data_IF_123645749522
#
_entry.id   IF_123645749522
#
_cell.length_a   1.000
_cell.length_b   1.000
_cell.length_c   1.000
_cell.angle_alpha   90.00
_cell.angle_beta   90.00
_cell.angle_gamma   90.00
#
_symmetry.space_group_name_H-M   'P 1'
#
loop_
_entity.id
_entity.type
_entity.pdbx_description
1 polymer ?
#
# COMPACT_ATOMS: atom_id res chain seq x y z
N UNK A 1 -5.51 -11.09 -31.50
CA UNK A 1 -4.25 -11.38 -31.61
C UNK A 1 -3.92 -12.50 -30.14
N UNK A 2 -3.81 -13.54 -30.49
CA UNK A 2 -3.87 -14.80 -29.12
C UNK A 2 -2.27 -13.79 -28.59
N UNK A 3 -2.75 -13.74 -27.29
CA UNK A 3 -1.98 -13.37 -26.12
C UNK A 3 -0.66 -14.28 -26.45
N UNK A 4 0.40 -14.04 -26.04
CA UNK A 4 1.82 -14.76 -26.54
C UNK A 4 1.67 -15.71 -24.77
N UNK A 5 1.69 -17.07 -25.15
CA UNK A 5 1.58 -17.99 -24.06
C UNK A 5 2.94 -17.87 -23.05
N UNK A 6 3.13 -16.72 -22.08
CA UNK A 6 4.05 -16.70 -21.30
C UNK A 6 4.65 -17.70 -20.40
N UNK A 7 5.32 -18.48 -20.92
CA UNK A 7 5.64 -19.80 -20.01
C UNK A 7 5.81 -18.75 -18.33
N UNK A 8 5.26 -19.84 -17.93
CA UNK A 8 5.62 -19.55 -15.93
C UNK A 8 7.38 -19.81 -15.44
N UNK A 9 6.91 -19.81 -14.72
CA UNK A 9 8.72 -19.79 -14.50
C UNK A 9 9.10 -21.00 -13.61
N UNK A 10 9.60 -22.19 -14.11
CA UNK A 10 10.13 -23.33 -13.63
C UNK A 10 11.01 -23.02 -12.17
N UNK A 11 11.78 -23.82 -11.42
CA UNK A 11 12.80 -23.66 -10.28
C UNK A 11 13.38 -24.16 -10.70
N UNK A 12 13.91 -24.72 -12.11
CA UNK A 12 15.30 -25.12 -12.89
C UNK A 12 15.63 -23.58 -13.42
N UNK A 13 14.60 -23.16 -14.19
CA UNK A 13 15.00 -21.74 -15.04
C UNK A 13 15.31 -21.19 -13.59
N UNK A 14 14.08 -20.52 -12.94
CA UNK A 14 14.51 -19.48 -11.68
C UNK A 14 16.18 -19.92 -10.99
N UNK A 15 16.77 -20.87 -10.95
CA UNK A 15 18.05 -21.56 -10.41
C UNK A 15 18.94 -20.63 -11.27
N UNK A 16 19.01 -20.89 -12.63
CA UNK A 16 19.93 -20.75 -13.95
C UNK A 16 19.52 -19.12 -14.01
N UNK A 17 18.78 -18.41 -13.77
CA UNK A 17 18.63 -17.01 -14.29
C UNK A 17 19.38 -16.38 -12.95
N UNK A 18 18.98 -16.77 -11.57
CA UNK A 18 19.42 -16.19 -10.41
C UNK A 18 20.91 -16.08 -10.60
N UNK A 19 21.48 -17.19 -11.39
CA UNK A 19 22.52 -17.05 -11.65
C UNK A 19 23.50 -16.10 -12.21
N UNK A 20 23.01 -16.16 -13.84
CA UNK A 20 23.44 -15.08 -14.40
C UNK A 20 22.35 -13.53 -14.99
N UNK A 21 21.53 -13.83 -14.55
CA UNK A 21 20.81 -12.21 -14.51
C UNK A 21 20.08 -11.76 -13.03
N UNK A 22 20.49 -11.89 -11.81
CA UNK A 22 20.31 -11.58 -10.30
C UNK A 22 18.99 -10.14 -10.43
N UNK A 23 19.39 -9.42 -11.34
CA UNK A 23 17.94 -8.70 -11.31
C UNK A 23 16.94 -8.94 -12.16
N UNK A 24 16.68 -10.02 -12.62
CA UNK A 24 15.48 -10.32 -13.24
C UNK A 24 14.45 -10.21 -12.26
N UNK A 25 13.34 -9.37 -12.97
CA UNK A 25 12.14 -9.04 -12.80
C UNK A 25 11.07 -10.38 -13.09
N UNK A 26 9.83 -10.67 -12.17
CA UNK A 26 9.06 -11.68 -12.60
C UNK A 26 7.61 -10.81 -12.75
N UNK A 27 6.42 -10.99 -13.24
CA UNK A 27 5.62 -10.75 -13.10
C UNK A 27 4.49 -11.60 -12.65
N UNK A 28 3.49 -11.28 -11.36
CA UNK A 28 2.62 -12.06 -11.02
C UNK A 28 1.56 -12.43 -12.00
N UNK A 29 1.23 -13.89 -12.16
CA UNK A 29 -0.04 -14.35 -13.07
C UNK A 29 -1.27 -13.81 -12.21
N UNK A 30 -1.23 -14.62 -10.81
CA UNK A 30 -2.03 -14.61 -10.08
C UNK A 30 -2.10 -12.96 -8.46
N UNK A 31 -3.14 -13.35 -8.14
CA UNK A 31 -2.72 -12.57 -7.47
C UNK A 31 -2.06 -13.26 -6.46
N UNK A 32 -0.73 -12.82 -5.34
CA UNK A 32 -0.12 -13.27 -4.34
C UNK A 32 0.19 -13.06 -3.17
N UNK A 33 0.58 -13.72 -2.04
CA UNK A 33 0.16 -12.93 -0.45
C UNK A 33 1.92 -12.65 -0.36
N UNK A 34 1.95 -11.87 -0.02
CA UNK A 34 3.37 -11.00 0.75
C UNK A 34 3.47 -11.51 2.31
N UNK A 35 4.10 -11.88 2.90
CA UNK A 35 4.54 -12.18 4.37
C UNK A 35 5.55 -11.48 5.12
N UNK A 36 5.62 -11.06 6.34
CA UNK A 36 6.39 -10.30 7.13
C UNK A 36 7.47 -11.42 7.79
N UNK A 37 7.72 -12.26 7.52
CA UNK A 37 8.41 -13.11 7.62
C UNK A 37 8.45 -14.70 7.14
N UNK A 38 9.72 -15.66 6.92
CA UNK A 38 9.33 -16.79 6.20
C UNK A 38 8.64 -18.11 6.87
N UNK A 39 8.35 -17.35 7.68
CA UNK A 39 7.04 -18.39 8.37
C UNK A 39 5.76 -18.66 7.84
N UNK A 40 5.29 -17.07 6.94
CA UNK A 40 4.03 -17.18 6.68
C UNK A 40 3.20 -16.84 6.94
N UNK A 41 3.39 -16.68 8.16
CA UNK A 41 1.83 -16.76 9.08
C UNK A 41 1.36 -15.12 8.97
N UNK A 42 1.95 -13.89 8.86
CA UNK A 42 1.38 -12.73 9.13
C UNK A 42 1.60 -12.00 7.77
N UNK A 43 0.29 -12.08 7.01
CA UNK A 43 0.25 -10.78 5.84
C UNK A 43 0.96 -9.84 6.01
N UNK A 44 1.91 -9.11 5.01
CA UNK A 44 2.41 -7.90 5.10
C UNK A 44 1.89 -6.90 3.98
N UNK A 45 1.72 -7.53 3.02
CA UNK A 45 1.42 -6.78 1.67
C UNK A 45 0.41 -7.75 0.36
N UNK A 46 0.02 -7.80 -0.09
CA UNK A 46 -0.29 -8.68 -1.21
C UNK A 46 -0.13 -8.10 -3.10
N UNK A 47 0.41 -8.89 -3.96
CA UNK A 47 0.62 -8.59 -5.01
C UNK A 47 -0.65 -8.94 -6.23
N UNK A 48 -1.73 -8.04 -6.46
CA UNK A 48 -2.03 -8.03 -7.06
C UNK A 48 -1.43 -7.99 -9.11
N UNK A 49 -2.17 -9.44 -9.59
CA UNK A 49 -1.86 -10.16 -10.83
C UNK A 49 -1.03 -8.89 -11.53
N UNK A 50 -0.11 -8.83 -12.42
CA UNK A 50 0.19 -8.04 -13.44
C UNK A 50 1.56 -6.91 -13.00
N UNK A 51 1.78 -6.96 -11.50
CA UNK A 51 2.65 -6.54 -10.43
C UNK A 51 3.95 -7.34 -10.63
N UNK A 52 4.88 -6.86 -10.67
CA UNK A 52 6.51 -7.24 -10.72
C UNK A 52 6.96 -6.73 -9.45
N UNK A 53 8.27 -8.11 -8.98
CA UNK A 53 8.74 -8.74 -8.12
C UNK A 53 10.02 -9.27 -8.28
N UNK A 54 11.24 -8.35 -7.62
CA UNK A 54 12.48 -9.14 -7.85
C UNK A 54 12.79 -10.48 -6.96
N UNK A 55 13.53 -11.42 -6.78
CA UNK A 55 13.82 -12.17 -6.02
C UNK A 55 15.03 -11.58 -4.94
N UNK A 56 15.39 -11.21 -3.91
CA UNK A 56 15.91 -10.76 -3.29
C UNK A 56 17.63 -11.88 -2.56
N UNK A 57 17.05 -12.99 -2.79
CA UNK A 57 17.91 -13.79 -2.01
C UNK A 57 17.25 -15.55 -2.21
N UNK A 58 18.34 -15.92 -3.00
CA UNK A 58 17.77 -17.42 -3.45
C UNK A 58 18.57 -18.80 -3.05
N UNK A 59 18.59 -18.68 -1.26
CA UNK A 59 19.52 -19.64 -0.83
C UNK A 59 18.54 -21.09 -1.35
N UNK A 60 19.17 -22.45 -1.20
CA UNK A 60 19.05 -23.69 -1.36
C UNK A 60 19.37 -24.41 -0.30
N UNK A 61 18.48 -25.33 -0.28
CA UNK A 61 18.56 -26.09 0.89
C UNK A 61 19.77 -27.01 0.56
N UNK A 62 20.39 -27.83 1.37
CA UNK A 62 21.54 -28.92 1.72
C UNK A 62 21.28 -29.77 0.46
N UNK A 63 19.88 -30.39 0.39
CA UNK A 63 19.48 -31.29 -0.21
C UNK A 63 19.42 -30.59 -2.07
N UNK A 64 19.74 -29.81 -2.17
CA UNK A 64 18.90 -28.94 -3.30
C UNK A 64 18.02 -27.95 -3.96
N UNK A 65 17.00 -28.67 -2.44
CA UNK A 65 15.58 -27.63 -3.31
C UNK A 65 15.78 -26.23 -2.35
N UNK A 66 14.33 -25.75 -2.54
CA UNK A 66 14.19 -24.14 -2.27
C UNK A 66 13.78 -24.30 -0.90
N UNK A 67 13.70 -23.35 -0.47
CA UNK A 67 13.65 -23.11 1.28
C UNK A 67 11.96 -23.22 1.27
N UNK A 68 10.76 -23.35 1.77
CA UNK A 68 9.14 -22.99 2.20
C UNK A 68 8.95 -21.79 1.62
N UNK A 69 9.83 -20.47 1.89
CA UNK A 69 9.69 -19.39 1.56
C UNK A 69 10.82 -18.51 0.76
N UNK A 70 10.74 -17.68 -0.23
CA UNK A 70 11.52 -16.57 -0.38
C UNK A 70 11.17 -15.55 -0.51
N UNK A 71 12.32 -14.52 -0.16
CA UNK A 71 12.28 -13.22 0.14
C UNK A 71 12.72 -12.10 -1.03
N UNK A 72 11.70 -11.57 -1.85
CA UNK A 72 11.20 -11.05 -2.43
C UNK A 72 10.98 -9.45 -2.22
N UNK A 73 11.04 -8.20 -3.38
CA UNK A 73 10.67 -7.30 -3.51
C UNK A 73 9.99 -6.56 -4.73
N UNK A 74 8.57 -6.20 -4.22
CA UNK A 74 7.71 -5.64 -5.44
C UNK A 74 8.53 -4.49 -6.07
N UNK A 75 8.65 -4.30 -7.34
CA UNK A 75 9.32 -3.45 -7.99
C UNK A 75 8.73 -2.20 -8.36
N UNK A 76 7.38 -1.86 -8.31
CA UNK A 76 6.40 -0.78 -8.03
C UNK A 76 6.90 0.07 -6.63
N UNK A 77 7.05 -0.27 -5.71
CA UNK A 77 6.79 0.39 -4.61
C UNK A 77 8.26 -0.01 -3.94
N UNK A 78 8.77 -1.21 -4.21
CA UNK A 78 10.23 -1.48 -3.17
C UNK A 78 10.19 -1.91 -2.37
N UNK A 79 8.73 -2.68 -1.76
CA UNK A 79 8.09 -3.51 -0.63
C UNK A 79 8.84 -4.56 -0.52
N UNK A 80 9.80 -4.94 0.97
CA UNK A 80 10.17 -6.42 0.63
C UNK A 80 9.10 -7.37 1.05
N UNK A 81 9.06 -8.72 1.10
CA UNK A 81 8.12 -9.53 1.55
C UNK A 81 8.84 -10.85 1.43
N UNK A 82 7.92 -11.78 1.77
CA UNK A 82 8.12 -13.10 1.80
C UNK A 82 7.01 -14.11 0.69
N UNK A 83 7.46 -14.77 0.13
CA UNK A 83 6.33 -15.66 -0.91
C UNK A 83 6.55 -17.17 -0.74
N UNK A 84 5.48 -18.21 -0.50
CA UNK A 84 5.66 -19.22 -0.62
C UNK A 84 6.22 -19.31 -1.91
N UNK A 85 7.27 -20.70 -1.17
CA UNK A 85 8.10 -20.81 -2.67
C UNK A 85 7.05 -21.90 -4.13
N UNK A 86 5.69 -22.25 -3.27
CA UNK A 86 4.84 -22.76 -4.27
C UNK A 86 3.93 -21.95 -5.09
N UNK A 87 4.06 -20.89 -5.09
CA UNK A 87 3.16 -19.37 -5.54
C UNK A 87 4.58 -19.00 -6.63
N UNK A 88 5.77 -19.38 -7.06
CA UNK A 88 6.51 -19.47 -7.90
C UNK A 88 5.82 -19.95 -9.32
N UNK A 89 4.62 -20.91 -9.39
CA UNK A 89 3.94 -21.18 -10.75
C UNK A 89 3.01 -20.03 -10.84
N UNK A 90 2.99 -19.46 -10.08
CA UNK A 90 2.30 -17.82 -10.51
C UNK A 90 3.47 -16.65 -11.63
N UNK A 91 4.69 -17.32 -11.29
CA UNK A 91 5.18 -16.07 -11.58
C UNK A 91 5.45 -16.33 -13.31
N UNK A 92 5.62 -15.38 -14.08
CA UNK A 92 6.27 -15.46 -15.56
C UNK A 92 7.25 -14.48 -15.43
N UNK A 93 8.63 -14.29 -16.64
CA UNK A 93 9.80 -13.68 -16.56
C UNK A 93 8.79 -12.26 -17.20
N UNK A 94 9.15 -11.29 -16.38
CA UNK A 94 8.35 -9.87 -16.64
C UNK A 94 9.48 -9.76 -18.40
N UNK A 95 9.02 -8.82 -19.18
CA UNK A 95 9.57 -8.87 -20.75
C UNK A 95 10.28 -7.11 -21.36
N UNK A 96 10.21 -6.75 -19.54
CA UNK A 96 10.28 -5.54 -19.41
C UNK A 96 10.74 -5.36 -18.21
N UNK A 97 11.62 -4.80 -17.13
CA UNK A 97 11.77 -3.84 -15.98
C UNK A 97 10.73 -2.74 -16.02
N UNK A 98 10.34 -2.90 -14.76
CA UNK A 98 8.83 -2.04 -14.35
C UNK A 98 9.59 -0.21 -14.58
N UNK A 99 8.87 0.28 -14.88
CA UNK A 99 9.62 1.44 -15.34
C UNK A 99 8.10 2.41 -14.59
N UNK A 100 8.29 3.30 -13.95
CA UNK A 100 7.15 4.63 -13.24
C UNK A 100 7.27 5.29 -14.60
N UNK A 101 5.74 5.53 -14.78
CA UNK A 101 5.32 6.32 -15.69
C UNK A 101 5.20 7.87 -14.82
N UNK A 102 5.86 8.90 -15.21
CA UNK A 102 5.78 10.11 -14.50
C UNK A 102 4.96 10.62 -14.53
N UNK A 103 3.84 11.31 -13.74
CA UNK A 103 2.68 12.18 -13.53
C UNK A 103 2.70 13.43 -12.98
N UNK A 104 2.24 14.53 -13.69
CA UNK A 104 2.11 15.73 -13.24
C UNK A 104 1.10 16.00 -11.99
N UNK A 105 0.99 17.00 -11.22
CA UNK A 105 0.39 17.28 -10.13
C UNK A 105 -1.38 17.12 -10.91
N UNK A 106 -1.24 17.99 -11.92
CA UNK A 106 -2.72 18.36 -12.70
C UNK A 106 -2.73 17.33 -13.25
N UNK A 107 -2.40 16.58 -13.56
CA UNK A 107 -2.35 15.02 -14.15
C UNK A 107 -3.24 14.21 -13.17
N UNK A 108 -2.79 13.96 -11.86
CA UNK A 108 -3.41 13.23 -11.07
C UNK A 108 -4.74 14.13 -9.62
N UNK A 109 -4.95 15.07 -10.46
CA UNK A 109 -5.62 16.13 -9.73
C UNK A 109 -6.96 15.50 -10.81
N UNK A 110 -6.48 15.38 -11.57
CA UNK A 110 -7.57 15.47 -12.79
C UNK A 110 -8.45 13.56 -12.27
N UNK A 111 -6.98 13.27 -11.52
CA UNK A 111 -7.71 11.70 -11.65
C UNK A 111 -8.61 11.04 -10.75
N UNK A 112 -8.39 12.09 -9.45
CA UNK A 112 -9.22 12.01 -8.09
C UNK A 112 -10.45 11.68 -7.52
N UNK A 113 -11.57 12.18 -8.48
CA UNK A 113 -12.92 11.67 -8.82
C UNK A 113 -12.99 9.82 -8.99
N UNK A 114 -12.00 9.41 -9.79
CA UNK A 114 -12.29 7.99 -9.63
C UNK A 114 -11.35 7.08 -8.63
N UNK A 115 -10.22 8.06 -8.29
CA UNK A 115 -9.68 7.60 -6.80
C UNK A 115 -10.76 7.28 -5.67
N UNK A 116 -11.72 8.56 -5.44
CA UNK A 116 -12.51 8.63 -5.20
C UNK A 116 -14.11 7.34 -4.69
N UNK A 117 -14.37 7.59 -6.01
CA UNK A 117 -14.88 6.21 -6.45
C UNK A 117 -14.61 4.96 -6.53
N UNK A 118 -13.19 4.50 -6.62
CA UNK A 118 -12.90 3.39 -6.46
C UNK A 118 -13.34 3.19 -4.52
N UNK A 119 -12.73 4.48 -4.04
CA UNK A 119 -13.00 3.85 -2.58
C UNK A 119 -14.66 3.55 -2.14
N UNK A 120 -15.44 4.73 -2.70
CA UNK A 120 -16.77 3.96 -2.60
C UNK A 120 -17.38 2.89 -2.84
N UNK A 121 -16.74 2.74 -4.16
CA UNK A 121 -17.46 1.33 -4.86
C UNK A 121 -16.59 0.01 -3.77
N UNK A 122 -15.64 -0.09 -3.19
CA UNK A 122 -14.93 -1.03 -1.81
C UNK A 122 -15.82 -0.82 -1.15
N UNK A 123 -16.07 0.40 -0.87
CA UNK A 123 -16.94 -0.08 0.57
C UNK A 123 -18.28 -0.26 0.59
N UNK A 124 -19.08 0.03 -0.98
CA UNK A 124 -20.25 -0.68 -1.18
C UNK A 124 -20.43 -2.21 -1.17
N UNK A 125 -19.42 -2.49 -1.14
CA UNK A 125 -19.30 -4.40 -1.42
C UNK A 125 -18.85 -5.29 0.29
N UNK A 126 -19.44 -5.99 0.56
CA UNK A 126 -19.35 -6.68 1.61
C UNK A 126 -17.46 -6.90 1.57
N UNK A 127 -17.20 -6.80 2.95
CA UNK A 127 -15.90 -6.02 3.19
C UNK A 127 -15.32 -5.98 4.83
N UNK A 128 -14.06 -6.62 5.41
CA UNK A 128 -13.57 -6.50 6.57
C UNK A 128 -12.43 -6.22 6.21
N UNK A 129 -12.02 -5.58 7.43
CA UNK A 129 -10.25 -5.42 7.98
C UNK A 129 -9.17 -5.75 7.40
N UNK A 130 -8.62 -6.23 6.75
CA UNK A 130 -7.67 -7.53 6.77
C UNK A 130 -6.20 -6.80 6.64
N UNK A 131 -5.61 -7.31 7.64
CA UNK A 131 -4.01 -6.44 8.14
C UNK A 131 -2.98 -6.86 6.58
N UNK A 132 -2.46 -6.37 5.75
CA UNK A 132 -1.81 -6.54 4.95
C UNK A 132 -2.51 -6.90 3.46
N UNK A 133 -3.92 -6.53 3.80
CA UNK A 133 -4.82 -6.89 2.26
C UNK A 133 -4.42 -5.07 1.68
N UNK A 134 -4.41 -5.46 -0.21
CA UNK A 134 -4.02 -4.55 -0.50
C UNK A 134 -5.35 -4.95 -1.76
N UNK A 135 -5.48 -5.92 -1.76
CA UNK A 135 -6.39 -6.89 -3.40
C UNK A 135 -8.04 -7.06 -2.55
N UNK A 136 -8.90 -6.57 -3.44
CA UNK A 136 -10.43 -6.64 -3.02
C UNK A 136 -11.18 -7.86 -2.64
N UNK A 137 -11.94 -7.47 -2.03
CA UNK A 137 -12.96 -6.53 -1.12
C UNK A 137 -11.94 -6.45 0.00
N UNK A 138 -11.34 -6.96 0.65
CA UNK A 138 -10.63 -6.54 2.24
C UNK A 138 -9.27 -6.23 2.04
N UNK A 139 -9.40 -4.90 2.44
CA UNK A 139 -8.66 -3.81 2.95
C UNK A 139 -7.57 -3.24 4.50
N UNK A 140 -6.75 -3.13 4.23
CA UNK A 140 -6.10 -2.30 5.38
C UNK A 140 -6.53 -0.82 5.30
N UNK A 141 -5.91 -0.04 6.10
CA UNK A 141 -6.27 1.31 5.77
C UNK A 141 -5.66 1.46 4.31
N UNK A 142 -4.31 1.59 4.56
CA UNK A 142 -2.88 1.66 3.85
C UNK A 142 -3.22 1.13 2.11
N UNK A 143 -3.54 -0.02 2.26
CA UNK A 143 -3.61 -0.77 1.73
C UNK A 143 -4.68 -0.31 0.11
N UNK A 144 -6.00 0.08 1.38
CA UNK A 144 -7.13 0.76 0.40
C UNK A 144 -6.78 2.10 -0.42
N UNK A 145 -6.14 2.50 0.33
CA UNK A 145 -5.19 4.10 -0.37
C UNK A 145 -4.37 3.45 -1.60
N UNK A 146 -3.58 2.40 -1.18
CA UNK A 146 -2.53 2.09 -2.09
C UNK A 146 -3.34 1.78 -3.67
N UNK A 147 -4.85 0.56 -3.01
CA UNK A 147 -5.38 0.15 -4.20
C UNK A 147 -6.25 1.16 -5.10
N UNK A 148 -6.68 2.02 -4.59
CA UNK A 148 -7.45 3.70 -4.98
C UNK A 148 -6.58 3.91 -6.17
N UNK A 149 -5.41 4.54 -5.56
CA UNK A 149 -4.54 4.80 -6.29
C UNK A 149 -3.91 4.40 -7.41
N UNK A 150 -3.75 2.93 -7.57
CA UNK A 150 -3.03 1.98 -8.65
C UNK A 150 -4.60 1.76 -9.90
N UNK A 151 -5.71 1.96 -9.24
CA UNK A 151 -6.16 1.94 -10.01
C UNK A 151 -7.13 2.71 -11.07
N UNK A 152 -5.82 4.00 -11.06
CA UNK A 152 -5.45 5.00 -12.08
C UNK A 152 -4.12 5.06 -12.59
N UNK A 153 -3.30 4.30 -12.23
CA UNK A 153 -2.20 4.16 -13.12
C UNK A 153 -1.22 5.02 -12.02
N UNK A 154 -1.70 4.85 -10.68
CA UNK A 154 -0.26 6.16 -10.03
C UNK A 154 -0.31 5.15 -8.71
N UNK A 155 1.21 4.95 -8.34
CA UNK A 155 1.73 4.42 -7.37
C UNK A 155 2.04 4.87 -6.08
N UNK A 156 1.87 4.67 -4.76
CA UNK A 156 2.31 5.07 -3.54
C UNK A 156 2.50 4.00 -2.70
N UNK A 157 3.27 4.66 -1.66
CA UNK A 157 4.29 3.46 -0.73
C UNK A 157 3.17 2.46 -0.29
N UNK A 158 3.63 1.82 0.45
CA UNK A 158 2.73 0.45 1.20
C UNK A 158 2.23 0.86 2.33
N UNK A 159 3.11 1.27 3.29
CA UNK A 159 2.88 1.86 4.42
C UNK A 159 2.01 2.79 5.04
N UNK A 160 1.15 3.22 6.14
CA UNK A 160 0.66 4.29 6.51
C UNK A 160 1.64 5.40 6.28
N UNK A 161 2.66 4.98 7.24
CA UNK A 161 3.94 5.66 7.52
C UNK A 161 4.50 6.51 6.21
N UNK A 162 5.04 5.39 5.45
CA UNK A 162 5.49 5.87 4.23
C UNK A 162 4.79 6.57 3.20
N UNK A 163 3.24 6.36 3.41
CA UNK A 163 2.62 7.16 2.55
C UNK A 163 2.90 8.67 2.81
N UNK A 164 3.13 9.05 4.77
CA UNK A 164 3.09 10.00 5.14
C UNK A 164 4.28 10.79 4.70
N UNK A 165 5.26 10.13 4.74
CA UNK A 165 6.83 10.82 4.67
C UNK A 165 6.65 11.02 3.07
N UNK A 166 6.33 10.34 1.54
CA UNK A 166 5.86 10.52 0.67
C UNK A 166 5.07 12.26 0.49
N UNK A 167 4.06 12.12 1.03
CA UNK A 167 3.05 13.09 0.91
C UNK A 167 3.39 14.32 0.99
N UNK A 168 4.02 14.80 2.70
CA UNK A 168 3.58 15.40 3.91
C UNK A 168 4.24 16.74 3.57
N UNK A 169 5.25 17.13 2.47
CA UNK A 169 5.92 18.60 2.35
C UNK A 169 4.61 19.51 1.69
N UNK A 170 3.65 19.07 0.78
CA UNK A 170 2.73 19.78 0.47
C UNK A 170 1.51 20.03 1.30
N UNK A 171 1.75 20.13 2.66
CA UNK A 171 0.92 19.98 3.48
C UNK A 171 1.40 20.19 5.10
N UNK A 172 2.90 20.64 5.05
CA UNK A 172 3.97 20.92 6.00
C UNK A 172 3.11 21.34 7.64
N UNK A 173 2.69 22.31 6.93
CA UNK A 173 1.59 22.91 8.03
C UNK A 173 0.55 22.36 8.91
N UNK A 174 0.30 21.44 8.26
CA UNK A 174 -0.93 20.20 8.74
C UNK A 174 -0.40 19.72 10.07
N UNK A 175 0.90 19.47 9.68
CA UNK A 175 1.43 18.19 11.22
C UNK A 175 1.49 18.79 12.50
N UNK A 176 1.46 17.77 13.17
CA UNK A 176 1.04 18.58 14.52
C UNK A 176 2.22 17.65 15.45
N UNK A 177 2.62 18.28 16.21
CA UNK A 177 3.56 17.61 16.94
C UNK A 177 2.57 16.18 18.11
N UNK A 178 3.52 15.26 18.77
CA UNK A 178 2.75 14.65 19.66
C UNK A 178 2.18 15.60 21.10
N UNK A 179 3.00 16.26 21.05
CA UNK A 179 2.23 16.89 22.43
C UNK A 179 0.59 17.48 21.81
N UNK A 180 0.05 17.69 20.77
CA UNK A 180 -0.87 18.36 20.16
C UNK A 180 -2.17 16.92 20.40
N UNK A 181 -1.86 15.85 20.09
CA UNK A 181 -2.39 14.88 20.41
C UNK A 181 -3.63 14.86 21.23
N UNK A 182 -4.80 14.67 20.99
CA UNK A 182 -5.72 14.87 22.15
C UNK A 182 -6.83 15.90 21.94
N UNK A 183 -5.92 16.73 21.49
CA UNK A 183 -6.16 17.90 21.27
C UNK A 183 -7.35 18.51 19.91
N UNK A 184 -8.02 19.59 20.47
CA UNK A 184 -9.07 20.13 19.29
C UNK A 184 -7.89 20.35 17.92
N UNK A 185 -8.68 20.08 17.11
CA UNK A 185 -7.89 20.57 15.87
C UNK A 185 -8.44 22.44 15.46
N UNK A 186 -7.20 23.21 15.32
CA UNK A 186 -8.18 24.52 14.83
C UNK A 186 -8.46 24.86 13.62
N UNK A 187 -9.56 25.44 13.36
CA UNK A 187 -10.36 25.87 12.21
C UNK A 187 -9.29 25.53 11.07
N UNK A 188 -8.90 26.57 11.16
CA UNK A 188 -7.41 27.28 10.03
C UNK A 188 -6.80 26.01 9.45
N UNK A 189 -6.80 25.09 10.66
CA UNK A 189 -6.02 23.24 10.01
C UNK A 189 -6.98 22.52 9.00
N UNK A 190 -7.86 22.85 8.50
CA UNK A 190 -9.26 22.35 7.31
C UNK A 190 -8.69 23.17 6.01
N UNK A 191 -8.40 24.42 5.82
CA UNK A 191 -8.07 25.39 5.23
C UNK A 191 -7.14 24.95 3.76
N UNK A 192 -5.98 24.57 3.80
CA UNK A 192 -5.49 23.94 3.03
C UNK A 192 -5.61 23.12 2.49
N UNK A 193 -6.65 21.75 2.94
CA UNK A 193 -6.95 20.94 2.75
C UNK A 193 -8.19 21.09 1.17
N UNK A 194 -7.68 19.77 0.19
CA UNK A 194 -8.40 19.52 -0.42
C UNK A 194 -9.32 18.38 -0.66
N UNK A 195 -10.19 18.11 -1.34
CA UNK A 195 -10.43 16.63 -1.37
C UNK A 195 -9.66 15.59 -2.49
N UNK A 196 -9.45 14.53 -1.55
CA UNK A 196 -7.96 13.33 -2.42
C UNK A 196 -6.77 13.83 -1.34
N UNK A 197 -6.81 14.87 -0.44
CA UNK A 197 -5.76 14.89 0.41
C UNK A 197 -5.89 13.49 0.96
N UNK A 198 -4.73 12.82 1.94
CA UNK A 198 -4.61 11.99 3.17
C UNK A 198 -4.40 12.42 3.95
N UNK A 199 -5.60 11.84 4.69
CA UNK A 199 -4.90 12.33 6.59
C UNK A 199 -4.47 11.15 7.12
N UNK A 200 -3.61 11.77 7.96
CA UNK A 200 -2.86 10.82 8.70
C UNK A 200 -3.29 10.89 10.28
N UNK A 201 -2.87 9.69 11.03
CA UNK A 201 -3.22 8.98 12.60
C UNK A 201 -2.34 8.55 13.00
N UNK A 202 -1.68 8.78 14.18
CA UNK A 202 -0.97 8.28 14.63
C UNK A 202 -0.63 8.18 16.57
N UNK A 203 0.05 7.41 16.83
CA UNK A 203 1.17 7.64 18.15
C UNK A 203 1.41 8.68 18.11
N UNK A 204 2.24 8.97 19.63
CA UNK A 204 3.18 10.27 19.74
C UNK A 204 4.65 9.71 18.93
N UNK A 205 4.74 8.44 18.64
CA UNK A 205 6.04 7.94 17.78
C UNK A 205 5.92 7.74 16.28
N UNK A 206 4.55 7.14 16.26
CA UNK A 206 4.79 7.04 14.43
C UNK A 206 3.46 7.07 13.99
N UNK A 207 3.14 7.33 12.16
CA UNK A 207 1.94 6.87 11.83
C UNK A 207 1.23 5.54 12.15
N UNK A 208 0.57 5.28 12.57
CA UNK A 208 -0.28 4.15 12.28
C UNK A 208 -1.39 3.93 11.34
N UNK A 209 -2.19 5.08 11.20
CA UNK A 209 -3.39 4.37 9.84
C UNK A 209 -3.38 6.21 9.38
N UNK A 210 -4.43 6.06 8.36
CA UNK A 210 -4.70 6.78 6.70
C UNK A 210 -6.26 6.53 6.34
N UNK A 211 -6.23 7.39 5.81
CA UNK A 211 -8.03 7.83 5.37
C UNK A 211 -7.56 9.05 4.39
N UNK A 212 -8.70 8.68 3.59
CA UNK A 212 -8.93 9.84 2.04
C UNK A 212 -9.56 10.80 2.42
N UNK A 213 -9.49 12.35 2.39
CA UNK A 213 -10.28 12.89 3.04
C UNK A 213 -11.08 13.56 1.68
N UNK A 214 -12.60 13.53 1.77
CA UNK A 214 -13.50 13.64 1.01
C UNK A 214 -14.22 14.73 1.15
N UNK A 215 -13.64 16.36 2.08
CA UNK A 215 -14.16 17.20 1.94
C UNK A 215 -15.05 17.56 3.06
N UNK A 216 -15.25 18.68 3.78
CA UNK A 216 -16.51 18.79 5.06
C UNK A 216 -15.90 18.16 6.48
N UNK A 217 -14.91 17.79 6.55
CA UNK A 217 -13.97 16.85 7.43
C UNK A 217 -14.61 15.54 7.33
N UNK A 218 -14.91 15.07 6.09
CA UNK A 218 -15.08 13.52 6.53
C UNK A 218 -13.83 12.88 5.39
N UNK A 219 -13.75 11.83 5.55
CA UNK A 219 -12.81 11.16 5.50
C UNK A 219 -13.01 9.39 5.22
N UNK A 220 -12.87 8.53 4.20
CA UNK A 220 -12.96 7.33 3.90
C UNK A 220 -11.53 6.25 4.37
N UNK A 221 -11.81 5.49 5.02
CA UNK A 221 -10.63 4.60 5.27
C UNK A 221 -11.77 3.10 5.71
N UNK A 222 -10.39 1.98 5.29
CA UNK A 222 -10.55 1.07 6.09
C UNK A 222 -10.02 0.56 7.57
N UNK A 223 -10.85 0.75 8.86
CA UNK A 223 -10.18 0.11 10.36
C UNK A 223 -10.63 -1.11 10.35
N UNK A 224 -9.99 -1.48 11.58
CA UNK A 224 -10.19 -2.70 12.46
C UNK A 224 -11.31 -2.70 13.47
N UNK A 225 -11.38 -4.02 13.88
CA UNK A 225 -12.44 -4.22 15.15
C UNK A 225 -12.39 -3.54 16.24
N UNK A 226 -10.99 -3.47 16.59
CA UNK A 226 -10.31 -2.45 17.84
C UNK A 226 -10.69 -0.99 17.84
N UNK A 227 -11.36 -0.60 16.53
CA UNK A 227 -11.26 0.90 16.64
C UNK A 227 -13.29 0.96 16.26
N UNK A 228 -13.34 -0.04 16.48
CA UNK A 228 -15.03 -0.27 16.76
C UNK A 228 -16.01 -0.31 15.30
N UNK A 229 -14.83 -0.52 14.01
CA UNK A 229 -15.68 -0.52 12.54
C UNK A 229 -15.29 -2.04 12.24
N UNK A 230 -14.69 -2.68 11.38
CA UNK A 230 -14.21 -4.46 11.14
C UNK A 230 -14.76 -3.62 9.33
N UNK A 231 -13.87 -2.85 8.44
CA UNK A 231 -13.93 -2.94 7.03
C UNK A 231 -13.64 -1.14 6.78
N UNK A 232 -14.52 -0.80 5.58
CA UNK A 232 -14.49 0.52 5.00
C UNK A 232 -15.57 1.33 5.56
N UNK A 233 -15.85 2.32 5.82
CA UNK A 233 -15.83 3.35 6.13
C UNK A 233 -16.02 5.01 5.83
N UNK A 234 -17.29 5.70 6.19
CA UNK A 234 -17.19 6.96 5.94
C UNK A 234 -16.77 7.81 7.46
N UNK A 235 -16.00 8.40 8.30
CA UNK A 235 -15.91 8.93 9.51
C UNK A 235 -15.62 10.71 9.55
N UNK A 236 -16.12 11.45 10.41
CA UNK A 236 -15.62 12.97 10.41
C UNK A 236 -14.38 13.23 11.13
N UNK A 237 -13.30 14.18 11.19
CA UNK A 237 -12.72 14.90 11.71
C UNK A 237 -13.42 15.68 13.10
N UNK A 238 -13.96 15.07 13.99
CA UNK A 238 -14.71 15.89 14.87
C UNK A 238 -14.41 15.29 16.30
N UNK A 239 -15.05 15.28 17.23
CA UNK A 239 -15.63 14.99 18.56
C UNK A 239 -16.33 14.95 18.76
N UNK A 240 -17.25 13.77 17.97
CA UNK A 240 -18.88 13.94 18.12
C UNK A 240 -19.72 12.14 19.13
N UNK A 241 -20.41 12.13 18.93
CA UNK A 241 -21.14 11.06 19.47
C UNK A 241 -20.65 9.65 18.82
N UNK A 242 -19.95 9.04 17.80
CA UNK A 242 -19.49 8.41 17.24
C UNK A 242 -18.20 8.32 17.75
N UNK A 243 -17.82 7.08 18.09
CA UNK A 243 -16.61 6.60 18.97
C UNK A 243 -15.53 6.24 17.82
N UNK A 244 -15.81 5.85 16.30
CA UNK A 244 -14.66 5.38 15.90
C UNK A 244 -14.26 7.22 15.35
N UNK A 245 -14.83 8.16 14.83
CA UNK A 245 -14.82 9.56 14.93
C UNK A 245 -13.81 10.13 15.98
N UNK A 246 -14.63 10.04 17.51
CA UNK A 246 -13.84 10.06 18.61
C UNK A 246 -12.53 9.86 18.74
N UNK A 247 -12.33 8.72 18.36
CA UNK A 247 -10.91 7.72 18.28
C UNK A 247 -9.87 8.05 17.69
N UNK A 248 -10.43 8.58 16.35
CA UNK A 248 -9.64 8.77 15.55
C UNK A 248 -9.15 10.49 14.97
N UNK A 249 -9.84 11.49 15.76
CA UNK A 249 -9.89 12.90 16.02
C UNK A 249 -8.67 12.85 16.69
N UNK A 250 -8.44 12.16 18.12
CA UNK A 250 -7.73 12.45 19.09
C UNK A 250 -6.05 12.15 18.60
N UNK A 251 -6.07 11.44 17.16
CA UNK A 251 -4.87 10.60 17.09
C UNK A 251 -4.59 11.61 15.89
N UNK A 252 -5.11 12.66 15.16
CA UNK A 252 -4.92 13.36 13.53
C UNK A 252 -3.02 13.82 14.21
N UNK A 253 -2.28 13.27 13.14
CA UNK A 253 -1.09 13.58 13.39
C UNK A 253 -0.56 14.96 11.80
N UNK A 254 -1.74 14.91 10.63
CA UNK A 254 -1.23 15.72 9.64
C UNK A 254 -1.91 15.31 8.97
N UNK A 255 -1.68 15.64 7.35
CA UNK A 255 -2.46 15.51 5.95
C UNK A 255 -0.94 15.89 5.10
N UNK A 256 -1.20 14.85 4.23
CA UNK A 256 -0.43 14.97 3.17
C UNK A 256 -1.20 14.87 1.36
N UNK A 257 -0.36 15.40 0.62
CA UNK A 257 -1.19 15.24 -0.79
C UNK A 257 0.35 14.57 -2.06
N UNK A 258 -0.32 13.76 -2.48
CA UNK A 258 0.05 13.01 -3.57
C UNK A 258 -0.34 13.71 -4.61
N UNK A 259 1.23 14.22 -5.22
CA UNK A 259 1.55 14.62 -6.51
C UNK A 259 2.44 14.03 -7.34
N UNK A 260 3.08 13.10 -7.42
CA UNK A 260 3.71 11.92 -8.01
C UNK A 260 3.83 10.52 -7.50
N UNK A 261 3.94 9.78 -8.78
CA UNK A 261 4.13 8.52 -8.77
C UNK A 261 5.28 8.30 -7.27
N UNK A 262 4.88 7.43 -6.93
CA UNK A 262 6.14 6.93 -6.29
C UNK A 262 7.35 6.48 -7.12
N UNK A 263 8.27 6.90 -7.03
CA UNK A 263 9.79 6.73 -7.97
C UNK A 263 10.32 5.19 -7.28
N UNK A 264 10.52 4.50 -7.35
CA UNK A 264 11.28 3.33 -7.22
C UNK A 264 12.61 3.06 -7.26
N UNK A 265 13.24 2.79 -6.36
CA UNK A 265 14.73 2.95 -6.32
C UNK A 265 15.50 1.79 -6.36
N UNK A 266 15.23 0.66 -6.82
CA UNK A 266 15.32 -0.49 -6.47
C UNK A 266 16.11 -1.20 -5.26
N UNK A 267 15.98 -0.36 -4.00
CA UNK A 267 16.36 -0.38 -2.81
C UNK A 267 15.33 -0.94 -2.37
N UNK A 268 15.07 -2.43 -1.77
CA UNK A 268 14.54 -2.25 -0.66
C UNK A 268 13.80 -1.74 0.73
N UNK A 269 12.83 -1.67 0.82
CA UNK A 269 12.66 -0.40 1.80
C UNK A 269 12.49 -0.91 3.13
N UNK A 270 13.06 -0.49 4.34
CA UNK A 270 13.28 -0.61 5.65
C UNK A 270 12.05 -0.98 6.11
N UNK A 271 11.45 -1.78 6.61
CA UNK A 271 10.13 -2.07 7.77
C UNK A 271 10.36 -1.38 8.99
N UNK A 272 9.24 -0.17 9.37
CA UNK A 272 9.42 -0.16 10.75
C UNK A 272 8.75 -1.50 11.47
N UNK A 273 9.30 -1.72 12.34
CA UNK A 273 8.59 -2.89 13.63
C UNK A 273 7.95 -2.25 14.19
#
# INVERSE_FOLDING_TARGET
MPFPVLLMVTIAELKARWTETPTQEYQCRANINLYSSPELTSLATQAIAGRQLRILSLSLNPDGTLPPAMRVCLSEDDYPGWVATEDIDWLAIADQAYQVIPLTSNEIEDRLPRIITFTHRAMDQPNYYLWGGTVGPNYDCSGLMQAAYLSVGIWIPRDAYQQADFSRDRLAMTWRDSAMLGKPLPEDWFQPLQVGDLIFFGTADRITHVGLYLGDRYYIHSSGVKQGRNGIGIDRLVMDENPVSTAYYAQVRGAGRIAQCYPPTGIPMERSR
#
